data_IF_056109703769
#
_entry.id   IF_056109703769
#
_cell.length_a   1.000
_cell.length_b   1.000
_cell.length_c   1.000
_cell.angle_alpha   90.00
_cell.angle_beta   90.00
_cell.angle_gamma   90.00
#
_symmetry.space_group_name_H-M   'P 1'
#
loop_
_entity.id
_entity.type
_entity.pdbx_description
1 polymer ?
#
# COMPACT_ATOMS: atom_id res chain seq x y z
N UNK A 1 -4.73 -0.98 12.77
CA UNK A 1 -4.86 -0.11 12.35
C UNK A 1 -5.76 -0.57 10.72
N UNK A 2 -6.45 0.17 10.03
CA UNK A 2 -7.27 -0.17 8.75
C UNK A 2 -6.82 1.43 8.51
N UNK A 3 -6.34 1.30 6.95
CA UNK A 3 -6.24 1.91 5.26
C UNK A 3 -7.07 2.04 4.61
N UNK A 4 -7.42 2.64 3.51
CA UNK A 4 -8.17 2.89 2.74
C UNK A 4 -7.70 3.29 1.68
N UNK A 5 -7.49 2.55 0.33
CA UNK A 5 -6.48 3.52 -0.95
C UNK A 5 -7.72 3.65 -2.29
N UNK A 6 -7.99 4.98 -2.55
CA UNK A 6 -8.62 5.08 -3.75
C UNK A 6 -7.60 5.08 -4.59
N UNK A 7 -7.61 4.46 -5.73
CA UNK A 7 -6.67 4.70 -7.01
C UNK A 7 -7.86 5.05 -8.28
N UNK A 8 -7.99 6.29 -8.79
CA UNK A 8 -8.67 6.35 -10.45
C UNK A 8 -7.03 5.96 -11.29
N UNK A 9 -7.72 5.10 -11.90
CA UNK A 9 -7.08 4.72 -13.83
C UNK A 9 -7.77 4.86 -14.41
N UNK A 10 -6.83 4.90 -15.42
CA UNK A 10 -7.59 4.43 -17.05
C UNK A 10 -7.83 2.82 -16.68
N UNK A 11 -8.47 2.24 -17.97
CA UNK A 11 -9.02 1.07 -18.13
C UNK A 11 -7.58 0.36 -18.04
N UNK A 12 -7.87 -0.82 -17.21
CA UNK A 12 -6.40 -1.85 -17.03
C UNK A 12 -6.89 -3.34 -17.10
N UNK A 13 -5.73 -4.12 -17.13
CA UNK A 13 -5.87 -5.58 -16.46
C UNK A 13 -5.84 -5.66 -15.07
N UNK A 14 -6.66 -5.64 -15.02
CA UNK A 14 -7.34 -5.79 -12.86
C UNK A 14 -6.23 -6.98 -12.65
N UNK A 15 -6.09 -7.90 -12.99
CA UNK A 15 -5.64 -9.10 -12.42
C UNK A 15 -4.23 -8.83 -12.71
N UNK A 16 -3.35 -7.99 -13.76
CA UNK A 16 -1.84 -7.65 -13.13
C UNK A 16 -2.00 -6.38 -12.30
N UNK A 17 -2.91 -6.07 -11.83
CA UNK A 17 -2.80 -4.71 -10.32
C UNK A 17 -3.30 -5.62 -9.17
N UNK A 18 -4.09 -6.55 -9.39
CA UNK A 18 -4.00 -7.13 -8.34
C UNK A 18 -2.82 -7.44 -7.25
N UNK A 19 -1.98 -9.04 -8.75
CA UNK A 19 -0.83 -9.38 -8.48
C UNK A 19 0.22 -8.40 -7.90
N UNK A 20 -0.07 -7.39 -8.65
CA UNK A 20 1.19 -5.84 -8.43
C UNK A 20 0.88 -5.50 -7.02
N UNK A 21 -0.70 -5.46 -6.22
CA UNK A 21 -0.89 -5.02 -5.16
C UNK A 21 -0.46 -6.54 -4.18
N UNK A 22 -0.80 -7.59 -4.07
CA UNK A 22 -0.50 -8.76 -3.72
C UNK A 22 1.42 -8.27 -3.20
N UNK A 23 2.32 -8.85 -4.90
CA UNK A 23 3.33 -8.25 -4.19
C UNK A 23 4.51 -7.29 -3.38
N UNK A 24 3.29 -6.00 -3.54
CA UNK A 24 3.63 -5.17 -2.93
C UNK A 24 3.68 -4.90 -0.89
N UNK A 25 2.64 -5.44 -1.33
CA UNK A 25 1.58 -6.52 0.34
C UNK A 25 2.93 -7.09 1.01
N UNK A 26 3.75 -8.06 -0.14
CA UNK A 26 4.66 -9.15 0.71
C UNK A 26 5.78 -8.17 1.17
N UNK A 27 5.97 -7.18 -0.15
CA UNK A 27 7.37 -6.28 0.84
C UNK A 27 7.04 -5.37 1.61
N UNK A 28 5.93 -5.17 2.14
CA UNK A 28 5.89 -4.34 3.13
C UNK A 28 5.86 -5.69 4.09
N UNK A 29 5.47 -6.56 4.41
CA UNK A 29 5.69 -7.87 5.40
C UNK A 29 6.71 -8.14 5.86
N UNK A 30 8.02 -7.70 4.64
CA UNK A 30 9.30 -8.33 5.16
C UNK A 30 9.75 -7.10 6.35
N UNK A 31 8.99 -5.83 6.61
CA UNK A 31 9.19 -4.98 7.92
C UNK A 31 8.39 -5.01 8.87
N UNK A 32 7.29 -4.85 8.20
CA UNK A 32 5.73 -5.23 9.03
C UNK A 32 4.78 -6.18 8.82
N UNK A 33 5.85 -7.45 9.49
CA UNK A 33 4.61 -8.53 9.59
C UNK A 33 2.73 -9.04 9.52
N UNK A 34 2.60 -7.72 10.50
CA UNK A 34 1.23 -7.35 10.86
C UNK A 34 0.51 -6.75 9.46
N UNK A 35 1.01 -6.47 8.83
CA UNK A 35 0.85 -5.55 6.88
C UNK A 35 0.04 -6.36 6.30
N UNK A 36 -1.51 -6.74 6.08
CA UNK A 36 -2.00 -6.81 4.88
C UNK A 36 -3.38 -6.76 4.63
N UNK A 37 -3.79 -7.18 3.24
CA UNK A 37 -4.66 -6.80 2.54
C UNK A 37 -6.16 -7.48 3.65
N UNK A 38 -7.15 -6.50 3.66
CA UNK A 38 -8.05 -6.82 4.83
C UNK A 38 -9.53 -7.54 4.27
N UNK A 39 -9.44 -7.54 2.68
CA UNK A 39 -10.36 -7.45 1.41
C UNK A 39 -9.57 -7.77 0.30
N UNK A 40 -10.12 -8.68 -0.79
CA UNK A 40 -9.25 -8.45 -2.33
C UNK A 40 -9.72 -7.59 -2.71
N UNK A 41 -8.42 -6.62 -3.85
CA UNK A 41 -8.46 -5.32 -4.41
C UNK A 41 -9.85 -5.29 -5.26
N UNK A 42 -10.64 -4.28 -4.98
CA UNK A 42 -11.64 -4.29 -6.01
C UNK A 42 -11.89 -3.10 -6.87
N UNK A 43 -12.28 -3.53 -7.90
CA UNK A 43 -12.48 -2.65 -8.98
C UNK A 43 -13.73 -2.30 -9.10
N UNK A 44 -14.22 -1.03 -9.83
CA UNK A 44 -15.48 -0.58 -10.09
C UNK A 44 -15.26 0.49 -11.60
N UNK A 45 -15.90 0.00 -12.55
CA UNK A 45 -15.95 0.84 -13.83
C UNK A 45 -16.61 2.56 -12.99
N UNK A 46 -16.40 3.72 -13.64
CA UNK A 46 -17.02 4.72 -13.06
C UNK A 46 -17.84 5.30 -14.13
N UNK A 47 -19.37 5.51 -13.73
CA UNK A 47 -20.07 5.97 -14.84
C UNK A 47 -19.73 7.08 -15.37
N UNK A 48 -20.30 7.25 -16.53
CA UNK A 48 -20.09 8.61 -17.45
C UNK A 48 -20.14 9.90 -16.98
N UNK A 49 -21.27 9.90 -15.77
CA UNK A 49 -21.75 11.41 -15.37
C UNK A 49 -21.39 11.29 -13.54
N UNK A 50 -20.33 9.69 -13.22
CA UNK A 50 -19.52 10.13 -11.66
C UNK A 50 -18.80 11.39 -11.82
N UNK A 51 -18.90 12.10 -10.59
CA UNK A 51 -18.51 13.09 -10.37
C UNK A 51 -16.79 13.10 -9.94
N UNK A 52 -16.49 11.78 -9.37
CA UNK A 52 -15.01 11.39 -9.36
C UNK A 52 -14.54 11.49 -10.36
N UNK A 53 -15.02 10.96 -11.76
CA UNK A 53 -14.05 11.44 -12.77
C UNK A 53 -13.30 12.54 -13.32
N UNK A 54 -13.95 13.53 -12.54
CA UNK A 54 -13.18 15.22 -12.75
C UNK A 54 -11.89 15.15 -11.82
N UNK A 55 -11.52 14.52 -11.02
CA UNK A 55 -10.54 13.85 -10.77
C UNK A 55 -9.16 12.77 -11.55
N UNK A 56 -9.84 12.53 -12.58
CA UNK A 56 -9.46 11.58 -13.95
C UNK A 56 -9.15 12.71 -15.36
N UNK A 57 -8.93 13.87 -15.59
CA UNK A 57 -9.20 14.36 -17.36
C UNK A 57 -8.42 13.72 -17.53
N UNK A 58 -9.17 13.34 -19.24
CA UNK A 58 -8.58 12.77 -20.18
C UNK A 58 -8.18 11.36 -20.68
N UNK A 59 -9.02 10.93 -19.38
CA UNK A 59 -9.40 9.67 -19.64
C UNK A 59 -10.56 8.51 -19.96
N UNK A 60 -10.94 8.32 -21.10
CA UNK A 60 -12.25 8.01 -21.92
C UNK A 60 -12.93 6.66 -20.87
N UNK A 61 -12.08 5.60 -20.01
CA UNK A 61 -13.14 4.96 -19.35
C UNK A 61 -12.28 4.98 -18.12
N UNK A 62 -12.57 5.58 -16.85
CA UNK A 62 -11.78 5.35 -15.94
C UNK A 62 -12.10 3.95 -14.55
N UNK A 63 -11.70 3.45 -14.29
CA UNK A 63 -11.71 2.48 -13.51
C UNK A 63 -11.05 2.67 -12.26
N UNK A 64 -11.95 2.85 -10.84
CA UNK A 64 -11.52 3.05 -9.21
C UNK A 64 -11.26 1.32 -8.68
N UNK A 65 -10.04 1.70 -8.45
CA UNK A 65 -9.00 0.66 -7.94
C UNK A 65 -9.42 0.50 -6.02
N UNK A 66 -9.87 -0.51 -4.92
CA UNK A 66 -10.11 0.18 -3.94
C UNK A 66 -8.88 -0.98 -2.98
N UNK A 67 -8.15 -0.69 -2.53
CA UNK A 67 -7.38 -1.51 -1.63
C UNK A 67 -7.83 -1.12 -0.22
N UNK A 68 -8.05 -2.14 0.41
CA UNK A 68 -8.35 -2.22 2.01
C UNK A 68 -7.20 -3.16 2.64
N UNK A 69 -6.94 -2.02 4.09
CA UNK A 69 -5.62 -2.69 4.19
C UNK A 69 -6.25 -2.81 6.05
N UNK A 70 -5.23 -4.14 6.55
CA UNK A 70 -5.02 -3.84 7.96
C UNK A 70 -3.76 -3.68 8.51
N UNK A 71 -3.35 -3.55 9.75
CA UNK A 71 -1.91 -2.93 9.67
C UNK A 71 -1.76 -4.25 11.64
N UNK A 72 -1.76 -5.03 11.56
CA UNK A 72 -1.40 -5.20 13.44
C UNK A 72 0.30 -5.06 13.86
N UNK A 73 0.18 -4.38 14.56
CA UNK A 73 1.70 -4.23 14.88
C UNK A 73 2.25 -5.63 15.74
N UNK A 74 3.94 -5.84 16.17
CA UNK A 74 4.72 -6.38 16.50
C UNK A 74 4.22 -6.19 18.36
N UNK A 75 3.56 -5.46 18.48
CA UNK A 75 3.20 -5.07 19.78
C UNK A 75 4.53 -5.03 21.15
N UNK A 76 5.67 -4.51 20.55
CA UNK A 76 6.82 -4.41 21.37
C UNK A 76 6.96 -2.98 22.44
N UNK A 77 5.74 -2.20 22.40
CA UNK A 77 5.72 -1.39 23.42
C UNK A 77 4.15 -1.28 23.39
N UNK A 78 3.52 -0.64 22.65
CA UNK A 78 1.74 -0.99 22.81
C UNK A 78 1.37 -2.19 22.08
N UNK A 79 0.07 -2.23 22.68
CA UNK A 79 -0.61 -3.89 22.14
C UNK A 79 -0.90 -3.57 20.58
N UNK A 80 -1.07 -4.76 19.89
CA UNK A 80 -0.73 -4.72 18.83
C UNK A 80 -2.20 -4.04 17.74
N UNK A 81 -2.86 -3.76 17.87
CA UNK A 81 -4.19 -2.61 18.03
C UNK A 81 -2.92 -1.66 16.94
N UNK A 82 -1.87 -0.86 17.59
CA UNK A 82 -0.96 0.25 17.47
C UNK A 82 -0.38 0.11 16.32
N UNK A 83 -0.32 -1.25 15.36
CA UNK A 83 -0.28 -0.83 14.04
C UNK A 83 0.08 0.33 12.93
N UNK A 84 -0.26 1.06 13.15
CA UNK A 84 0.51 2.90 13.22
C UNK A 84 1.48 2.76 13.68
N UNK A 85 1.76 2.83 14.56
CA UNK A 85 3.19 3.31 15.22
C UNK A 85 4.31 2.18 14.41
N UNK A 86 4.14 0.79 14.65
CA UNK A 86 4.86 0.25 13.98
C UNK A 86 5.35 0.40 12.32
N UNK A 87 4.43 0.55 11.80
CA UNK A 87 4.67 0.86 10.14
C UNK A 87 5.29 1.82 9.93
N UNK A 88 5.51 3.24 11.07
CA UNK A 88 6.19 4.32 10.73
C UNK A 88 7.98 3.48 11.23
N UNK A 89 7.60 3.03 12.75
CA UNK A 89 9.29 3.14 13.64
C UNK A 89 10.01 2.05 12.68
N UNK A 90 9.42 0.71 11.89
CA UNK A 90 10.08 -0.12 11.01
C UNK A 90 10.41 0.38 9.83
N UNK A 91 9.64 1.55 8.85
CA UNK A 91 10.47 2.20 8.28
C UNK A 91 11.32 3.25 8.50
N UNK A 92 11.30 3.78 9.61
CA UNK A 92 12.52 4.54 10.37
C UNK A 92 13.61 3.91 9.83
N UNK A 93 13.76 2.67 10.77
CA UNK A 93 14.48 1.79 10.80
C UNK A 93 15.02 0.86 9.80
N UNK A 94 14.33 0.44 8.83
CA UNK A 94 15.01 0.10 7.76
C UNK A 94 15.15 0.83 6.70
N UNK A 95 15.09 2.40 6.77
CA UNK A 95 15.48 3.38 5.66
C UNK A 95 17.27 3.37 6.29
N UNK A 96 17.21 3.68 7.92
CA UNK A 96 18.44 3.84 8.37
C UNK A 96 19.32 2.18 8.06
N UNK A 97 18.92 1.60 8.58
CA UNK A 97 19.90 0.65 8.10
C UNK A 97 20.28 0.14 6.48
N UNK A 98 19.30 0.62 5.76
CA UNK A 98 19.88 1.00 4.49
C UNK A 98 21.11 2.05 3.80
N UNK A 99 20.81 3.14 4.46
CA UNK A 99 21.69 4.23 4.41
C UNK A 99 23.10 3.38 5.11
N UNK A 100 23.04 2.79 6.32
CA UNK A 100 24.33 2.85 6.85
C UNK A 100 24.76 1.23 5.97
N UNK A 101 24.14 0.38 5.47
CA UNK A 101 25.12 -0.66 4.21
C UNK A 101 25.40 0.31 2.91
N UNK A 102 24.66 1.05 2.70
CA UNK A 102 25.31 1.79 1.67
C UNK A 102 26.82 2.29 2.00
N UNK A 103 27.08 3.55 3.07
CA UNK A 103 27.78 3.69 3.98
C UNK A 103 29.35 2.88 3.70
N UNK A 104 28.63 1.90 4.57
CA UNK A 104 29.70 0.85 4.85
C UNK A 104 30.82 0.14 3.11
N UNK A 105 29.61 0.12 2.36
CA UNK A 105 29.96 -0.01 0.69
C UNK A 105 31.31 1.05 0.12
N UNK A 106 30.68 2.31 0.11
CA UNK A 106 31.64 3.54 -0.48
C UNK A 106 32.61 3.30 0.07
N UNK A 107 33.01 3.32 1.68
CA UNK A 107 34.19 3.28 1.92
C UNK A 107 34.79 2.08 2.35
N UNK A 108 34.99 1.13 1.60
CA UNK A 108 35.59 -0.63 1.18
C UNK A 108 36.31 -0.40 -0.01
#
# INVERSE_FOLDING_TARGET
MRDTVHCLVSDCATESVAASVEEMVTRVQEYVPGYRLKQKVQFAKLAADDPLRTLAPGAAEVLKVSVFLEVEGAADYLPAYAGNLDIMTSAALRTAERMAAHRATEVA
#
